data_IF_514207272797
#
_entry.id   IF_514207272797
#
_cell.length_a   1.000
_cell.length_b   1.000
_cell.length_c   1.000
_cell.angle_alpha   90.00
_cell.angle_beta   90.00
_cell.angle_gamma   90.00
#
_symmetry.space_group_name_H-M   'P 1'
#
loop_
_entity.id
_entity.type
_entity.pdbx_description
1 polymer ?
#
# COMPACT_ATOMS: atom_id res chain seq x y z
N UNK A 1 11.96 8.00 -17.57
CA UNK A 1 10.89 8.18 -16.67
C UNK A 1 10.38 6.32 -15.68
N UNK A 2 10.27 6.72 -14.46
CA UNK A 2 10.43 5.58 -13.83
C UNK A 2 8.93 4.83 -13.91
N UNK A 3 8.69 3.49 -13.95
CA UNK A 3 7.51 2.87 -14.35
C UNK A 3 7.01 2.57 -13.38
N UNK A 4 5.96 3.72 -12.63
CA UNK A 4 5.47 3.24 -11.56
C UNK A 4 4.22 2.21 -11.66
N UNK A 5 3.92 1.91 -12.76
CA UNK A 5 2.87 0.69 -13.18
C UNK A 5 3.39 -0.69 -12.55
N UNK A 6 4.65 -1.23 -12.44
CA UNK A 6 4.97 -2.35 -11.86
C UNK A 6 4.77 -2.52 -10.84
N UNK A 7 4.43 -1.71 -9.37
CA UNK A 7 3.74 -1.73 -8.39
C UNK A 7 2.54 -2.01 -8.59
N UNK A 8 1.94 -2.07 -9.11
CA UNK A 8 0.36 -2.93 -9.36
C UNK A 8 0.09 -3.91 -9.25
N UNK A 9 1.38 -4.47 -9.75
CA UNK A 9 1.88 -6.22 -10.49
C UNK A 9 2.59 -6.73 -8.71
N UNK A 10 2.52 -5.85 -7.83
CA UNK A 10 3.34 -6.28 -6.63
C UNK A 10 2.40 -6.39 -5.32
N UNK A 11 1.06 -7.13 -5.37
CA UNK A 11 0.26 -7.17 -4.23
C UNK A 11 0.46 -7.83 -2.99
N UNK A 12 1.53 -7.93 -2.97
CA UNK A 12 2.27 -8.27 -1.49
C UNK A 12 2.94 -7.26 -1.17
N UNK A 13 3.53 -5.83 -1.39
CA UNK A 13 4.16 -5.23 -0.89
C UNK A 13 2.53 -4.21 -0.59
N UNK A 14 2.73 -3.66 0.76
CA UNK A 14 2.03 -2.43 1.30
C UNK A 14 2.38 -1.09 0.17
N UNK A 15 0.93 -0.21 0.19
CA UNK A 15 1.03 0.77 -0.87
C UNK A 15 2.05 1.90 -0.02
N UNK A 16 1.76 2.24 1.97
CA UNK A 16 2.65 3.12 2.27
C UNK A 16 4.32 3.26 2.59
N UNK A 17 4.38 1.39 1.87
CA UNK A 17 6.39 1.04 1.46
C UNK A 17 6.36 1.82 0.63
N UNK A 18 5.90 1.54 -0.69
CA UNK A 18 6.02 1.80 -1.72
C UNK A 18 6.33 3.48 -1.95
N UNK A 19 5.04 4.26 -1.21
CA UNK A 19 4.94 5.35 -0.83
C UNK A 19 6.48 6.30 -0.43
N UNK A 20 6.72 5.31 0.79
CA UNK A 20 7.79 5.89 1.28
C UNK A 20 9.55 5.57 0.67
N UNK A 21 9.12 4.84 -0.11
CA UNK A 21 10.10 4.14 -1.03
C UNK A 21 10.07 5.59 -2.29
N UNK A 22 9.09 5.61 -2.51
CA UNK A 22 9.13 7.06 -3.79
C UNK A 22 9.83 8.45 -3.12
N UNK A 23 9.30 8.34 -2.25
CA UNK A 23 9.34 9.97 -1.85
C UNK A 23 11.27 10.02 -1.46
N UNK A 24 11.78 8.64 -1.14
CA UNK A 24 13.04 8.54 -1.00
C UNK A 24 13.49 8.67 -2.45
N UNK A 25 13.79 8.27 -3.43
CA UNK A 25 13.95 8.06 -4.37
C UNK A 25 13.97 9.20 -5.28
N UNK A 26 13.43 10.02 -5.12
CA UNK A 26 13.07 11.47 -5.63
C UNK A 26 13.85 12.42 -4.26
N UNK A 27 14.61 11.84 -3.26
CA UNK A 27 15.33 12.54 -1.90
C UNK A 27 15.04 13.86 -1.61
N UNK A 28 13.05 13.89 -1.74
CA UNK A 28 12.30 14.99 -1.01
C UNK A 28 12.17 14.15 0.16
N UNK A 29 12.10 15.26 1.46
CA UNK A 29 12.17 15.37 2.90
C UNK A 29 10.40 14.96 3.12
N UNK A 30 10.00 14.14 3.51
CA UNK A 30 8.37 13.78 4.27
C UNK A 30 7.65 14.99 4.62
N UNK A 31 8.35 15.58 5.54
CA UNK A 31 7.63 17.02 5.89
C UNK A 31 7.50 18.25 4.27
N UNK A 32 8.41 18.37 3.50
CA UNK A 32 8.04 19.28 2.52
C UNK A 32 6.90 18.17 1.66
N UNK A 33 6.75 16.94 1.38
CA UNK A 33 5.44 16.00 0.47
C UNK A 33 4.44 16.82 1.11
N UNK A 34 4.56 16.13 2.46
CA UNK A 34 3.27 16.54 3.23
C UNK A 34 2.66 18.30 2.75
N UNK A 35 3.43 18.88 3.06
CA UNK A 35 2.82 20.35 3.29
C UNK A 35 2.52 20.58 1.86
N UNK A 36 3.09 20.17 0.72
CA UNK A 36 2.28 20.40 -0.75
C UNK A 36 1.46 19.45 -1.11
N UNK A 37 1.21 18.46 -0.07
CA UNK A 37 0.03 17.95 -0.56
C UNK A 37 -1.62 17.99 0.39
N UNK A 38 -1.17 19.24 0.90
CA UNK A 38 -1.83 19.84 2.07
C UNK A 38 -2.19 18.85 2.96
N UNK A 39 -1.53 17.99 3.59
CA UNK A 39 -1.18 16.98 4.63
C UNK A 39 -0.30 17.24 5.94
N UNK A 40 -0.85 16.84 7.24
CA UNK A 40 0.20 17.13 8.52
C UNK A 40 0.88 15.89 8.22
N UNK A 41 1.92 16.37 8.41
CA UNK A 41 3.13 15.09 8.71
C UNK A 41 2.70 13.95 8.99
N UNK A 42 2.03 14.19 10.39
CA UNK A 42 1.29 13.17 11.35
C UNK A 42 0.75 12.09 10.28
N UNK A 43 -0.47 12.63 9.30
CA UNK A 43 -1.14 12.15 8.64
C UNK A 43 -0.15 11.18 7.20
N UNK A 44 0.91 11.89 6.96
CA UNK A 44 1.48 11.16 5.84
C UNK A 44 2.57 10.10 6.46
N UNK A 45 3.25 10.30 7.80
CA UNK A 45 3.57 8.95 8.57
C UNK A 45 2.73 7.90 8.42
N UNK A 46 1.28 8.05 9.31
CA UNK A 46 0.54 7.41 9.23
C UNK A 46 0.39 6.46 7.83
N UNK A 47 0.38 6.99 6.81
CA UNK A 47 -0.31 6.20 5.25
C UNK A 47 1.09 5.63 5.36
N UNK A 48 2.20 6.18 5.49
CA UNK A 48 3.62 5.32 5.35
C UNK A 48 3.61 3.74 6.00
N UNK A 49 3.26 3.96 7.52
CA UNK A 49 3.26 2.72 8.45
C UNK A 49 2.25 1.95 7.88
N UNK A 50 0.91 2.15 7.08
CA UNK A 50 -0.21 1.81 7.32
C UNK A 50 -0.79 2.00 8.52
N UNK A 51 -1.09 2.71 9.18
CA UNK A 51 -1.61 3.25 10.25
C UNK A 51 -3.36 3.55 9.58
N UNK A 52 -2.94 4.09 8.29
CA UNK A 52 -4.17 5.11 7.70
C UNK A 52 -4.34 4.69 6.70
N UNK A 53 -5.87 4.37 5.96
CA UNK A 53 -6.29 4.00 4.52
C UNK A 53 -5.41 5.13 3.60
N UNK A 54 -5.05 4.51 2.52
CA UNK A 54 -4.80 5.76 1.03
C UNK A 54 -7.15 5.91 0.45
N UNK A 55 -7.29 7.02 0.92
CA UNK A 55 -8.73 7.46 0.14
C UNK A 55 -8.44 8.02 -1.44
N UNK A 56 -9.03 8.19 -1.82
CA UNK A 56 -8.93 8.47 -3.26
C UNK A 56 -8.52 9.65 -3.77
N UNK A 57 -9.19 11.17 -2.54
CA UNK A 57 -8.49 11.97 -2.60
C UNK A 57 -7.36 12.36 -2.34
N UNK A 58 -6.74 11.86 -1.21
CA UNK A 58 -5.25 11.48 -0.87
C UNK A 58 -3.85 10.94 -1.55
N UNK A 59 -4.51 10.04 -2.13
CA UNK A 59 -3.86 9.28 -3.24
C UNK A 59 -3.22 10.04 -4.51
N UNK A 60 -4.54 10.70 -5.05
CA UNK A 60 -4.59 12.12 -5.70
C UNK A 60 -3.97 12.91 -5.91
N UNK A 61 -3.98 13.93 -4.66
CA UNK A 61 -3.20 14.97 -4.28
C UNK A 61 -1.25 13.97 -4.21
N UNK A 62 -1.36 13.11 -3.62
CA UNK A 62 0.10 12.56 -3.10
C UNK A 62 0.54 12.42 -4.87
N UNK A 63 0.10 11.48 -5.53
CA UNK A 63 0.49 11.39 -6.98
C UNK A 63 0.69 12.74 -7.47
N UNK A 64 -0.11 13.97 -7.31
CA UNK A 64 -0.01 15.12 -8.11
C UNK A 64 1.27 15.85 -7.64
N UNK A 65 1.82 15.56 -6.19
CA UNK A 65 2.47 16.48 -5.56
C UNK A 65 3.99 15.81 -5.75
N UNK A 66 4.21 14.36 -6.40
CA UNK A 66 5.23 13.44 -6.42
C UNK A 66 5.45 13.92 -7.82
N UNK A 67 4.45 14.31 -9.01
CA UNK A 67 4.67 13.96 -10.37
C UNK A 67 4.51 12.87 -10.82
N UNK A 68 3.83 11.95 -10.33
CA UNK A 68 3.16 10.40 -11.02
C UNK A 68 1.76 11.17 -11.73
N UNK A 69 2.25 10.49 -13.11
CA UNK A 69 1.06 10.43 -13.85
C UNK A 69 -0.17 10.08 -13.52
N UNK A 70 -0.05 8.58 -12.94
CA UNK A 70 -0.98 7.24 -12.54
C UNK A 70 -1.56 7.90 -11.54
N UNK A 71 -3.46 8.52 -12.10
CA UNK A 71 -4.46 9.01 -11.10
C UNK A 71 -4.90 7.39 -10.37
N UNK A 72 -4.87 7.73 -9.08
CA UNK A 72 -5.50 6.72 -8.05
C UNK A 72 -4.85 5.80 -7.88
N UNK A 73 -2.84 5.85 -8.04
CA UNK A 73 -2.31 4.26 -7.90
C UNK A 73 -1.78 4.58 -6.62
N UNK A 74 -1.99 4.83 -5.84
CA UNK A 74 -1.68 4.37 -4.15
C UNK A 74 -2.94 3.64 -3.67
N UNK A 75 -4.23 4.08 -4.11
CA UNK A 75 -5.44 3.99 -3.73
C UNK A 75 -5.52 2.30 -4.27
N UNK A 76 -5.16 2.43 -5.66
CA UNK A 76 -5.30 0.77 -6.50
C UNK A 76 -4.35 -0.20 -6.03
N UNK A 77 -3.03 0.25 -5.46
CA UNK A 77 -2.18 -0.83 -4.95
C UNK A 77 -2.54 -0.84 -3.48
N UNK A 78 -3.20 -0.08 -2.79
CA UNK A 78 -3.87 -0.07 -1.61
C UNK A 78 -5.12 -1.56 -1.50
N UNK A 79 -5.88 -1.12 -2.80
CA UNK A 79 -7.19 -2.53 -3.15
C UNK A 79 -6.69 -3.55 -3.70
N UNK A 80 -5.48 -3.83 -4.04
CA UNK A 80 -4.84 -5.03 -4.20
C UNK A 80 -4.01 -5.98 -3.48
N UNK A 81 -3.58 -4.89 -2.27
CA UNK A 81 -3.02 -5.78 -1.11
C UNK A 81 -3.70 -6.27 -0.34
N UNK A 82 -5.08 -5.75 -0.08
CA UNK A 82 -6.36 -5.88 0.90
C UNK A 82 -6.58 -7.27 0.08
N UNK A 83 -6.66 -7.41 -1.25
CA UNK A 83 -7.16 -8.85 -1.71
C UNK A 83 -6.35 -9.97 -1.31
N UNK A 84 -4.82 -9.55 -2.25
CA UNK A 84 -3.98 -10.45 -1.30
C UNK A 84 -3.95 -10.98 -0.01
N UNK A 85 -4.18 -10.42 1.06
CA UNK A 85 -3.71 -10.74 2.41
C UNK A 85 -5.50 -11.37 2.79
N UNK A 86 -6.25 -10.88 1.79
CA UNK A 86 -7.56 -11.79 2.21
C UNK A 86 -7.46 -12.96 1.52
N UNK A 87 -6.87 -13.28 0.11
CA UNK A 87 -6.65 -14.44 0.01
C UNK A 87 -5.52 -15.89 0.50
N UNK A 88 -4.65 -14.83 1.05
CA UNK A 88 -3.63 -15.54 2.12
C UNK A 88 -4.50 -15.85 3.25
N UNK A 89 -5.05 -15.33 4.01
CA UNK A 89 -5.89 -15.76 5.45
C UNK A 89 -6.84 -16.76 4.68
N UNK A 90 -7.28 -16.68 3.65
CA UNK A 90 -8.45 -17.71 3.58
C UNK A 90 -7.88 -19.53 3.04
N UNK A 91 -6.48 -18.89 2.71
CA UNK A 91 -5.68 -19.83 2.02
C UNK A 91 -5.55 -20.43 3.15
N UNK A 92 -4.69 -20.30 4.27
CA UNK A 92 -4.42 -20.64 5.82
C UNK A 92 -5.35 -21.13 6.40
N UNK A 93 -6.72 -20.37 6.61
CA UNK A 93 -7.73 -21.00 7.24
C UNK A 93 -8.09 -22.88 6.71
N UNK A 94 -7.63 -22.81 5.34
CA UNK A 94 -7.94 -24.05 4.62
C UNK A 94 -7.11 -25.17 5.07
N UNK A 95 -5.88 -24.63 4.95
CA UNK A 95 -4.70 -25.47 5.59
C UNK A 95 -5.18 -26.04 7.09
N UNK A 96 -5.40 -25.06 7.62
CA UNK A 96 -5.41 -25.55 9.21
C UNK A 96 -6.65 -25.95 8.98
N UNK A 97 -8.04 -26.15 8.85
CA UNK A 97 -9.02 -26.79 8.36
C UNK A 97 -8.35 -28.16 8.29
N UNK A 98 -7.67 -28.99 7.17
CA UNK A 98 -7.09 -30.04 6.61
C UNK A 98 -6.43 -30.53 7.61
N UNK A 99 -5.60 -29.91 7.93
CA UNK A 99 -4.40 -30.52 9.83
C UNK A 99 -5.28 -30.84 10.06
N UNK A 100 -6.42 -30.47 11.23
CA UNK A 100 -7.21 -30.49 12.23
C UNK A 100 -8.01 -31.70 11.90
N UNK A 101 -8.65 -31.78 10.51
CA UNK A 101 -9.28 -33.31 10.30
C UNK A 101 -8.34 -34.48 10.29
N UNK A 102 -7.17 -34.20 10.35
CA UNK A 102 -5.82 -35.56 10.05
C UNK A 102 -5.80 -35.77 11.36
N UNK A 103 -5.56 -34.97 12.28
CA UNK A 103 -5.16 -35.41 13.90
C UNK A 103 -6.93 -36.28 14.46
N UNK A 104 -7.78 -36.06 13.56
CA UNK A 104 -8.97 -36.65 14.29
C UNK A 104 -9.18 -38.07 13.89
N UNK A 105 -8.18 -38.67 13.19
CA UNK A 105 -8.47 -40.21 12.01
C UNK A 105 -7.38 -41.23 12.64
N UNK A 106 -6.34 -40.52 13.52
CA UNK A 106 -4.98 -41.30 14.19
C UNK A 106 -5.67 -41.62 15.42
#
# INVERSE_FOLDING_TARGET
MTDYQTYTNMPSVPAGVILDRIIRQQNRKKVDVANSAHLIQQRLNDLIKGNRRFTPSNSMLLERTLGIDIVGLFYLIQAKHDIYIEQKLKWYKKILKFFHIKNYWQ
#
